data_IF_659914705642
#
_entry.id   IF_659914705642
#
_cell.length_a   1.000
_cell.length_b   1.000
_cell.length_c   1.000
_cell.angle_alpha   90.00
_cell.angle_beta   90.00
_cell.angle_gamma   90.00
#
_symmetry.space_group_name_H-M   'P 1'
#
loop_
_entity.id
_entity.type
_entity.pdbx_description
1 polymer ?
#
# COMPACT_ATOMS: atom_id res chain seq x y z
N UNK A 1 1.08 7.62 -10.20
CA UNK A 1 0.09 6.64 -9.76
C UNK A 1 -0.80 6.45 -11.08
N UNK A 2 -1.24 4.73 -11.05
CA UNK A 2 -2.01 4.30 -11.92
C UNK A 2 -2.96 3.28 -11.29
N UNK A 3 -3.80 3.13 -12.48
CA UNK A 3 -5.10 2.28 -11.91
C UNK A 3 -5.06 1.35 -12.89
N UNK A 4 -5.31 0.05 -12.68
CA UNK A 4 -6.12 -1.23 -13.50
C UNK A 4 -7.54 -1.57 -13.22
N UNK A 5 -8.58 -1.47 -13.94
CA UNK A 5 -9.80 -1.86 -13.54
C UNK A 5 -10.28 -2.87 -14.49
N UNK A 6 -10.66 -4.52 -13.67
CA UNK A 6 -11.24 -5.53 -14.62
C UNK A 6 -12.23 -5.60 -14.21
N UNK A 7 -13.42 -6.07 -14.79
CA UNK A 7 -14.92 -6.14 -14.10
C UNK A 7 -15.04 -6.72 -12.69
N UNK A 8 -14.01 -7.13 -11.82
CA UNK A 8 -14.29 -8.21 -10.61
C UNK A 8 -13.32 -7.26 -9.89
N UNK A 9 -11.75 -6.85 -10.10
CA UNK A 9 -10.94 -6.34 -9.37
C UNK A 9 -10.84 -4.95 -9.66
N UNK A 10 -9.93 -3.39 -8.81
CA UNK A 10 -9.85 -2.57 -9.19
C UNK A 10 -8.48 -2.48 -8.53
N UNK A 11 -7.13 -2.28 -9.55
CA UNK A 11 -6.02 -2.42 -8.48
C UNK A 11 -5.01 -0.64 -8.94
N UNK A 12 -4.35 -0.65 -7.81
CA UNK A 12 -3.83 0.78 -8.07
C UNK A 12 -2.45 0.36 -7.67
N UNK A 13 -1.57 1.08 -8.55
CA UNK A 13 -0.39 0.92 -8.65
C UNK A 13 0.12 2.29 -7.91
N UNK A 14 1.15 2.81 -7.07
CA UNK A 14 1.28 4.19 -6.70
C UNK A 14 3.16 3.82 -6.70
N UNK A 15 3.89 4.30 -7.33
CA UNK A 15 5.44 4.63 -7.39
C UNK A 15 6.01 5.92 -6.76
N UNK A 16 6.87 5.81 -6.36
CA UNK A 16 7.92 6.61 -5.46
C UNK A 16 9.28 6.34 -5.93
N UNK A 17 10.22 7.43 -6.15
CA UNK A 17 11.58 7.29 -6.23
C UNK A 17 11.86 7.80 -4.76
N UNK A 18 12.04 6.83 -3.76
CA UNK A 18 12.74 7.02 -3.01
C UNK A 18 12.94 5.65 -2.00
N UNK A 19 13.62 5.40 -0.81
CA UNK A 19 14.29 4.38 -0.71
C UNK A 19 13.01 3.85 -0.02
N UNK A 20 11.54 4.46 0.45
CA UNK A 20 10.29 3.89 0.79
C UNK A 20 10.03 2.64 1.78
N UNK A 21 9.65 1.71 2.25
CA UNK A 21 9.36 0.83 3.15
C UNK A 21 9.06 -0.66 3.08
N UNK A 22 10.01 -1.21 3.97
CA UNK A 22 9.62 -2.61 3.14
C UNK A 22 8.11 -3.37 3.87
N UNK A 23 7.65 -4.42 2.96
CA UNK A 23 6.50 -4.70 3.32
C UNK A 23 6.42 -5.17 4.86
N UNK A 24 7.57 -5.38 5.95
CA UNK A 24 7.65 -5.96 7.11
C UNK A 24 7.47 -4.66 8.02
N UNK A 25 8.18 -3.54 7.27
CA UNK A 25 7.66 -2.17 8.18
C UNK A 25 6.76 -1.97 7.67
N UNK A 26 5.66 -1.77 6.94
CA UNK A 26 4.44 -1.43 6.63
C UNK A 26 3.52 -2.12 7.32
N UNK A 27 3.69 -3.58 7.64
CA UNK A 27 3.04 -3.99 8.50
C UNK A 27 3.25 -3.81 10.05
N UNK A 28 4.31 -3.70 10.67
CA UNK A 28 4.47 -3.26 11.57
C UNK A 28 3.92 -1.52 12.31
N UNK A 29 3.86 -0.79 11.22
CA UNK A 29 3.41 0.26 11.42
C UNK A 29 1.56 0.43 11.42
N UNK A 30 1.13 -0.46 10.27
CA UNK A 30 0.00 -0.96 10.43
C UNK A 30 -0.61 -1.17 12.14
N UNK A 31 0.25 -2.15 12.96
CA UNK A 31 -0.16 -2.91 14.13
C UNK A 31 0.04 -1.83 14.92
N UNK A 32 1.31 -0.94 15.20
CA UNK A 32 1.35 0.36 15.99
C UNK A 32 0.56 1.17 16.21
N UNK A 33 -0.29 1.05 17.00
CA UNK A 33 -1.47 2.08 17.69
C UNK A 33 -1.00 3.73 17.57
N UNK A 34 0.18 4.06 17.08
CA UNK A 34 0.41 5.31 16.74
C UNK A 34 -0.14 6.25 16.48
N UNK A 35 -1.19 6.67 17.79
CA UNK A 35 -2.24 7.54 17.26
C UNK A 35 -1.47 9.22 17.51
N UNK A 36 -0.13 9.46 17.78
CA UNK A 36 0.57 10.19 17.60
C UNK A 36 0.88 11.13 16.45
N UNK A 37 1.48 10.52 15.52
CA UNK A 37 1.78 11.24 14.22
C UNK A 37 1.78 9.67 13.14
N UNK A 38 0.28 10.52 11.79
CA UNK A 38 0.24 10.05 10.46
C UNK A 38 0.00 9.07 10.11
N UNK A 39 0.19 7.61 11.08
CA UNK A 39 -0.06 5.87 11.39
C UNK A 39 -1.26 5.40 10.85
N UNK A 40 -2.09 6.45 10.67
CA UNK A 40 -3.90 6.01 10.07
C UNK A 40 -3.69 5.87 9.11
N UNK A 41 -2.89 6.44 8.04
CA UNK A 41 -3.23 6.03 6.69
C UNK A 41 -3.34 4.57 6.15
N UNK A 42 -2.13 4.06 6.59
CA UNK A 42 -2.25 2.40 6.43
C UNK A 42 -3.44 1.79 6.95
N UNK A 43 -3.08 1.74 8.10
CA UNK A 43 -4.59 1.31 8.64
C UNK A 43 -5.77 1.13 8.26
N UNK A 44 -6.28 2.12 7.43
CA UNK A 44 -7.33 2.63 6.41
C UNK A 44 -7.25 2.14 4.85
N UNK A 45 -6.03 2.29 4.75
CA UNK A 45 -5.73 1.33 2.99
C UNK A 45 -6.33 -0.09 3.38
N UNK A 46 -5.71 -0.64 4.28
CA UNK A 46 -5.56 -2.00 4.62
C UNK A 46 -6.89 -2.42 5.06
N UNK A 47 -8.19 -1.36 5.02
CA UNK A 47 -9.80 -1.96 5.84
C UNK A 47 -10.57 -1.80 4.36
N UNK A 48 -9.91 -0.96 3.63
CA UNK A 48 -10.74 -0.58 2.48
C UNK A 48 -10.35 -1.77 1.07
N UNK A 49 -8.84 -2.10 1.17
CA UNK A 49 -8.24 -3.18 0.15
C UNK A 49 -8.65 -4.12 0.06
N UNK A 50 -8.55 -5.38 -0.36
CA UNK A 50 -8.32 -6.73 -0.08
C UNK A 50 -6.94 -7.20 0.10
N UNK A 51 -6.47 -6.64 -0.80
CA UNK A 51 -4.79 -7.05 -0.87
C UNK A 51 -4.41 -5.43 -0.85
N UNK A 52 -3.27 -5.37 -0.03
CA UNK A 52 -2.04 -4.21 0.10
C UNK A 52 -0.93 -5.01 -0.29
N UNK A 53 0.12 -4.78 -1.18
CA UNK A 53 1.61 -4.89 -1.42
C UNK A 53 2.98 -3.64 -1.50
N UNK A 54 3.39 -3.87 -0.74
CA UNK A 54 4.74 -3.29 -0.78
C UNK A 54 6.08 -3.78 -1.05
N UNK A 55 6.83 -2.87 -2.64
CA UNK A 55 7.82 -3.66 -2.79
C UNK A 55 8.63 -2.17 -2.90
N UNK A 56 10.23 -2.61 -2.59
CA UNK A 56 10.88 -1.64 -2.74
C UNK A 56 12.12 -2.09 -3.96
N UNK A 57 12.44 -1.43 -4.63
CA UNK A 57 13.91 -2.00 -5.91
C UNK A 57 14.40 -0.97 -5.80
N UNK A 58 16.16 -1.16 -6.00
CA UNK A 58 17.09 -0.29 -5.16
C UNK A 58 17.33 0.67 -6.19
N UNK A 59 16.90 0.46 -8.14
CA UNK A 59 16.87 1.12 -9.00
C UNK A 59 15.77 1.57 -9.13
N UNK A 60 14.58 1.31 -8.73
CA UNK A 60 12.99 1.70 -9.58
C UNK A 60 12.51 2.34 -8.17
N UNK A 61 12.97 2.69 -6.98
CA UNK A 61 12.56 3.05 -5.61
C UNK A 61 11.16 2.14 -5.37
N UNK A 62 10.56 3.06 -4.77
CA UNK A 62 8.97 2.06 -4.39
C UNK A 62 7.65 2.12 -4.62
N UNK A 63 7.20 0.67 -4.28
CA UNK A 63 5.73 0.32 -5.38
C UNK A 63 4.89 -0.04 -4.06
N UNK A 64 3.55 0.16 -4.45
CA UNK A 64 2.32 -0.14 -3.46
C UNK A 64 1.56 -0.62 -4.35
N UNK A 65 1.17 -1.87 -4.79
CA UNK A 65 0.17 -2.31 -4.69
C UNK A 65 -1.23 -2.55 -4.53
N UNK A 66 -2.18 -1.68 -4.53
CA UNK A 66 -3.83 -1.59 -4.01
C UNK A 66 -4.80 -2.36 -4.69
N UNK A 67 -5.29 -3.83 -4.60
CA UNK A 67 -6.16 -4.32 -5.22
C UNK A 67 -7.66 -4.52 -4.02
N UNK A 68 -8.55 -4.26 -5.06
CA UNK A 68 -10.05 -4.42 -4.21
C UNK A 68 -11.00 -5.29 -5.17
N UNK A 69 -11.68 -5.85 -4.76
CA UNK A 69 -12.30 -7.25 -5.49
C UNK A 69 -13.60 -6.65 -5.41
N UNK A 70 -14.27 -6.36 -6.61
CA UNK A 70 -15.58 -5.23 -6.87
C UNK A 70 -16.92 -6.61 -6.53
N UNK A 71 -18.02 -6.34 -5.42
CA UNK A 71 -18.45 -7.26 -5.36
C UNK A 71 -19.68 -6.65 -6.04
#
# INVERSE_FOLDING_TARGET
>A
CGAEVSPSIVRFIIRHHGAGITQEQAAAQADARSREEGGLGLALVCRVFSRVHFSTNAERGSEIVLEKVLV
#
